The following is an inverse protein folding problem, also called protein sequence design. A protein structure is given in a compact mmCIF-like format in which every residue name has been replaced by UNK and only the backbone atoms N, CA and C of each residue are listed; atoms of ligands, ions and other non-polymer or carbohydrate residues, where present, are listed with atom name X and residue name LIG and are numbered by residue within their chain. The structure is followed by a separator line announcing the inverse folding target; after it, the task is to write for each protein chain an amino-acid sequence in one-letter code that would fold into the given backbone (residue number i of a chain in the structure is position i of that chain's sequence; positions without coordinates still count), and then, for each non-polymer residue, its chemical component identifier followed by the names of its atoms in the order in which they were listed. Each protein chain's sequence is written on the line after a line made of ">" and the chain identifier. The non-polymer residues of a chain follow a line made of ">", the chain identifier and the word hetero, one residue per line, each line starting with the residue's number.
data_IF_167156019928
#
_entry.id   IF_167156019928
#
_cell.length_a   1.000
_cell.length_b   1.000
_cell.length_c   1.000
_cell.angle_alpha   90.00
_cell.angle_beta   90.00
_cell.angle_gamma   90.00
#
_symmetry.space_group_name_H-M   'P 1'
#
loop_
_entity.id
_entity.type
_entity.pdbx_description
1 polymer ?
#
# COMPACT_ATOMS: atom_id res chain seq x y z
N UNK A 1 -3.41 13.96 -15.74
CA UNK A 1 -3.16 13.80 -14.50
C UNK A 1 -3.74 12.79 -13.97
N UNK A 2 -3.07 11.42 -13.25
CA UNK A 2 -4.00 10.71 -12.75
C UNK A 2 -4.63 10.92 -11.88
N UNK A 3 -5.58 11.75 -11.52
CA UNK A 3 -6.10 12.42 -10.34
C UNK A 3 -6.86 11.59 -9.52
N UNK A 4 -7.33 10.33 -9.81
CA UNK A 4 -7.87 9.14 -8.74
C UNK A 4 -7.14 8.55 -8.14
N UNK A 5 -5.82 8.82 -7.92
CA UNK A 5 -4.45 7.95 -7.72
C UNK A 5 -3.87 8.78 -6.32
N UNK A 6 -4.10 10.06 -6.02
CA UNK A 6 -3.93 10.64 -4.88
C UNK A 6 -5.23 11.43 -4.20
N UNK A 7 -4.97 10.89 -2.80
CA UNK A 7 -6.74 11.44 -1.98
C UNK A 7 -6.05 13.23 -1.91
N UNK A 8 -7.44 13.51 -1.62
CA UNK A 8 -7.84 15.01 -1.21
C UNK A 8 -7.78 15.23 0.44
N UNK A 9 -7.05 16.18 0.81
CA UNK A 9 -7.06 16.11 2.63
C UNK A 9 -8.47 16.86 2.70
N UNK A 10 -9.07 15.99 3.86
CA UNK A 10 -10.49 16.17 4.46
C UNK A 10 -10.13 16.77 5.24
N UNK A 11 -10.87 17.64 5.90
CA UNK A 11 -11.29 18.04 7.51
C UNK A 11 -11.02 16.68 8.38
N UNK A 12 -10.93 16.73 9.58
CA UNK A 12 -11.16 15.81 10.86
C UNK A 12 -12.52 15.78 10.88
N UNK A 13 -13.23 14.19 10.65
CA UNK A 13 -14.58 14.30 11.77
C UNK A 13 -14.67 14.81 12.94
N UNK A 14 -16.12 15.62 12.52
CA UNK A 14 -16.05 16.30 14.28
C UNK A 14 -16.34 15.52 15.26
N UNK A 15 -16.59 14.06 15.03
CA UNK A 15 -16.43 13.41 16.46
C UNK A 15 -14.98 12.93 16.63
N UNK A 16 -14.16 13.32 16.06
CA UNK A 16 -13.01 12.68 16.40
C UNK A 16 -12.20 13.06 17.63
N UNK A 17 -12.47 14.11 18.15
CA UNK A 17 -12.09 14.75 19.47
C UNK A 17 -12.70 14.05 20.48
N UNK A 18 -13.97 13.81 20.27
CA UNK A 18 -14.94 12.87 21.27
C UNK A 18 -14.87 11.44 21.13
N UNK A 19 -14.54 10.71 20.20
CA UNK A 19 -13.87 9.77 19.49
C UNK A 19 -12.74 9.25 20.73
N UNK A 20 -11.69 9.88 20.20
CA UNK A 20 -10.44 10.24 21.38
C UNK A 20 -9.99 10.19 22.59
N UNK A 21 -11.68 10.55 22.98
CA UNK A 21 -11.47 11.06 24.39
C UNK A 21 -12.52 9.85 25.37
N UNK A 22 -13.18 8.67 24.48
CA UNK A 22 -13.83 7.63 24.79
C UNK A 22 -12.13 7.08 24.62
N UNK A 23 -11.38 6.80 23.88
CA UNK A 23 -10.21 6.05 23.62
C UNK A 23 -9.06 6.05 24.69
N UNK A 24 -8.71 7.19 25.36
CA UNK A 24 -8.49 7.88 26.52
C UNK A 24 -8.43 6.53 27.88
N UNK A 25 -9.89 6.56 27.94
CA UNK A 25 -9.87 5.51 29.05
C UNK A 25 -9.14 3.58 28.87
N UNK A 26 -8.38 4.10 27.60
CA UNK A 26 -8.21 2.56 27.18
C UNK A 26 -6.26 2.87 27.76
N UNK A 27 -5.85 1.74 28.76
CA UNK A 27 -4.50 2.36 29.09
C UNK A 27 -3.18 2.68 27.75
N UNK A 28 -2.50 3.49 28.08
CA UNK A 28 -1.04 3.39 27.41
C UNK A 28 -1.25 2.65 26.83
N UNK A 29 -0.77 2.39 25.33
CA UNK A 29 -0.04 1.68 24.87
C UNK A 29 1.42 1.48 25.07
N UNK A 30 1.88 1.05 25.06
CA UNK A 30 3.27 0.66 25.86
C UNK A 30 3.65 0.25 24.19
N UNK A 31 4.77 0.79 23.51
CA UNK A 31 5.71 0.82 22.47
C UNK A 31 6.34 -0.83 22.71
N UNK A 32 6.51 -1.67 22.07
CA UNK A 32 6.82 -3.19 21.72
C UNK A 32 7.55 -3.07 20.57
N UNK A 33 8.84 -3.31 20.61
CA UNK A 33 10.00 -3.20 19.56
C UNK A 33 9.83 -4.55 19.18
N UNK A 34 9.78 -5.24 17.87
CA UNK A 34 10.08 -6.79 17.60
C UNK A 34 11.57 -6.52 16.49
N UNK A 35 11.81 -8.05 16.52
CA UNK A 35 12.71 -8.90 16.05
C UNK A 35 13.32 -8.38 14.04
N UNK A 36 12.89 -7.26 13.63
CA UNK A 36 13.13 -7.72 12.43
C UNK A 36 13.87 -7.12 11.20
N UNK A 37 14.92 -6.46 12.00
CA UNK A 37 15.42 -5.05 11.32
C UNK A 37 14.82 -3.85 10.87
N UNK A 38 14.62 -2.83 10.07
CA UNK A 38 13.99 -1.52 10.59
C UNK A 38 12.79 -1.50 9.91
N UNK A 39 11.78 -1.83 10.35
CA UNK A 39 10.36 -1.81 9.98
C UNK A 39 9.95 -0.15 10.73
N UNK A 40 11.03 0.31 11.67
CA UNK A 40 11.03 1.38 12.87
C UNK A 40 11.98 2.03 12.83
N UNK A 41 12.47 2.53 11.72
CA UNK A 41 13.35 3.37 11.80
C UNK A 41 13.21 4.77 12.51
N UNK A 42 13.47 5.42 13.58
CA UNK A 42 13.15 6.69 13.84
C UNK A 42 14.14 7.75 12.97
N UNK A 43 13.22 7.55 12.00
CA UNK A 43 12.84 9.00 11.39
C UNK A 43 12.48 10.45 11.96
N UNK A 44 13.02 11.70 11.69
CA UNK A 44 12.18 12.88 11.91
C UNK A 44 11.04 12.82 11.24
N UNK A 45 9.19 12.96 12.17
CA UNK A 45 8.39 13.50 11.04
C UNK A 45 8.46 14.03 10.44
N UNK A 46 8.70 13.67 9.16
CA UNK A 46 9.24 14.86 8.01
C UNK A 46 7.65 14.82 7.24
N UNK A 47 6.83 13.47 7.53
CA UNK A 47 5.49 13.61 6.85
C UNK A 47 4.80 12.87 7.62
N UNK A 48 3.14 13.55 7.96
CA UNK A 48 3.11 14.40 7.00
C UNK A 48 3.42 15.79 7.42
N UNK A 49 3.86 16.91 7.18
CA UNK A 49 3.80 18.12 7.66
C UNK A 49 3.58 17.99 8.78
N UNK A 50 4.11 18.55 10.27
CA UNK A 50 3.55 19.01 11.57
C UNK A 50 1.78 19.26 11.54
N UNK A 51 1.48 19.99 10.85
CA UNK A 51 0.16 20.83 10.91
C UNK A 51 -0.62 19.44 10.16
N UNK A 52 -0.07 18.44 9.25
CA UNK A 52 -0.82 17.73 8.00
C UNK A 52 -0.85 18.26 6.87
N UNK A 53 -1.82 17.65 6.20
CA UNK A 53 -1.93 18.33 4.68
C UNK A 53 -3.06 19.54 5.00
N UNK A 54 -2.58 20.18 3.93
CA UNK A 54 -4.16 21.64 3.45
C UNK A 54 -5.14 21.22 3.03
N UNK A 55 -6.21 20.94 3.77
CA UNK A 55 -7.01 20.67 3.24
C UNK A 55 -8.09 21.37 1.80
N UNK A 56 -8.78 20.34 1.25
CA UNK A 56 -8.89 20.46 -0.46
C UNK A 56 -7.92 20.46 -0.77
N UNK A 57 -6.44 20.59 -0.64
CA UNK A 57 -5.63 19.90 -1.60
C UNK A 57 -5.03 18.45 -1.57
N UNK A 58 -4.51 18.47 -2.51
CA UNK A 58 -3.72 16.61 -3.16
C UNK A 58 -3.17 16.10 -1.95
N UNK A 59 -2.52 15.25 -1.08
CA UNK A 59 -1.43 14.91 -0.91
C UNK A 59 -1.11 14.07 -1.40
N UNK A 60 0.22 14.78 -1.68
CA UNK A 60 1.28 14.45 -2.79
C UNK A 60 2.09 12.95 -2.35
N UNK A 61 1.30 11.78 -1.86
CA UNK A 61 2.08 10.45 -1.92
C UNK A 61 0.99 9.72 -2.44
N UNK A 62 1.33 8.51 -3.18
CA UNK A 62 0.89 7.83 -3.43
C UNK A 62 1.29 6.41 -2.74
N UNK A 63 -0.51 5.95 -2.67
CA UNK A 63 -0.71 4.40 -1.73
C UNK A 63 -1.31 3.54 -2.93
N UNK A 64 -0.75 2.00 -2.56
CA UNK A 64 -1.50 1.26 -3.64
C UNK A 64 -2.76 0.92 -3.65
N UNK A 65 -3.42 1.64 -2.40
CA UNK A 65 -4.91 1.74 -2.36
C UNK A 65 -5.57 2.40 -3.30
N UNK A 66 -4.59 4.09 -3.73
CA UNK A 66 -5.12 4.41 -5.06
C UNK A 66 -5.11 3.97 -6.16
N UNK A 67 -4.12 2.76 -6.32
CA UNK A 67 -4.01 2.31 -7.47
C UNK A 67 -5.09 1.03 -7.42
N UNK A 68 -5.33 0.08 -6.59
CA UNK A 68 -6.24 -0.94 -6.44
C UNK A 68 -7.71 -0.90 -6.25
N UNK A 69 -7.96 0.29 -5.32
CA UNK A 69 -9.24 0.15 -4.88
C UNK A 69 -10.41 0.29 -5.82
N UNK A 70 -10.27 1.54 -7.12
CA UNK A 70 -11.08 2.02 -8.00
C UNK A 70 -11.63 0.72 -9.17
N UNK A 71 -10.35 0.23 -9.58
CA UNK A 71 -10.69 -1.13 -10.20
C UNK A 71 -11.42 -2.23 -9.56
N UNK A 72 -11.00 -2.32 -8.12
CA UNK A 72 -11.56 -3.42 -7.18
C UNK A 72 -12.93 -3.09 -6.93
N UNK A 73 -13.32 -2.01 -6.87
CA UNK A 73 -14.82 -1.43 -6.59
C UNK A 73 -15.63 -1.41 -8.00
N UNK A 74 -14.84 -1.71 -9.42
CA UNK A 74 -15.07 -0.93 -10.79
C UNK A 74 -15.76 -0.05 -10.89
N UNK A 75 -15.25 1.27 -10.38
CA UNK A 75 -15.08 2.38 -10.50
C UNK A 75 -15.10 3.05 -11.66
N UNK A 76 -13.75 2.19 -12.12
CA UNK A 76 -13.44 2.43 -13.19
C UNK A 76 -14.29 2.94 -14.87
N UNK A 77 -14.83 3.45 -15.29
CA UNK A 77 -15.46 3.35 -16.57
C UNK A 77 -14.85 2.54 -17.49
N UNK A 78 -15.57 1.86 -18.10
CA UNK A 78 -15.11 0.70 -19.16
C UNK A 78 -14.93 0.67 -20.20
N UNK A 79 -15.21 2.14 -20.85
CA UNK A 79 -14.88 2.79 -22.37
C UNK A 79 -13.19 3.12 -22.45
N UNK A 80 -13.09 2.40 -23.27
CA UNK A 80 -11.30 2.62 -23.74
C UNK A 80 -10.38 3.68 -23.11
N UNK A 81 -11.49 4.94 -24.04
CA UNK A 81 -10.38 6.05 -23.89
C UNK A 81 -10.03 6.69 -22.19
N UNK A 82 -11.54 6.56 -21.47
CA UNK A 82 -10.74 6.33 -20.21
C UNK A 82 -10.61 5.63 -19.18
N UNK A 83 -10.71 4.38 -19.69
CA UNK A 83 -9.94 3.14 -18.65
C UNK A 83 -8.53 3.44 -18.92
N UNK A 84 -8.33 3.66 -20.33
CA UNK A 84 -6.57 3.66 -20.54
C UNK A 84 -5.79 4.98 -20.07
N UNK A 85 -6.32 6.01 -19.92
CA UNK A 85 -5.81 7.01 -18.84
C UNK A 85 -5.31 6.52 -17.79
N UNK A 86 -6.19 5.60 -17.08
CA UNK A 86 -6.39 5.00 -15.57
C UNK A 86 -5.27 4.44 -15.59
N UNK A 87 -5.72 3.33 -16.84
CA UNK A 87 -4.07 1.95 -16.64
C UNK A 87 -2.88 2.27 -16.60
N UNK A 88 -2.75 3.59 -17.08
CA UNK A 88 -1.46 3.78 -16.96
C UNK A 88 -0.65 3.83 -15.46
N UNK A 89 -1.39 4.27 -14.66
CA UNK A 89 -1.00 4.34 -13.11
C UNK A 89 -0.05 2.73 -12.85
N UNK A 90 -0.67 1.49 -13.15
CA UNK A 90 -0.49 0.66 -12.94
C UNK A 90 1.22 0.11 -13.34
N UNK A 91 1.53 1.20 -13.89
CA UNK A 91 3.36 1.35 -14.46
C UNK A 91 3.76 1.67 -13.40
N UNK A 92 2.89 2.00 -11.76
CA UNK A 92 3.79 2.07 -10.24
C UNK A 92 4.17 1.11 -9.66
N UNK A 93 3.01 0.14 -10.10
CA UNK A 93 3.32 -1.86 -9.70
C UNK A 93 4.11 -2.32 -9.56
N UNK A 94 5.26 -2.11 -10.65
CA UNK A 94 6.83 -2.49 -10.85
C UNK A 94 7.71 -1.53 -10.71
N UNK A 95 7.11 -0.85 -10.71
CA UNK A 95 8.53 0.50 -10.61
C UNK A 95 9.19 0.41 -8.90
N UNK A 96 10.61 0.12 -8.62
CA UNK A 96 11.34 0.30 -7.74
C UNK A 96 11.18 1.43 -6.98
N UNK A 97 11.10 2.52 -7.47
CA UNK A 97 10.47 3.87 -6.88
C UNK A 97 9.35 3.89 -6.12
N UNK A 98 8.18 3.46 -6.77
CA UNK A 98 7.30 2.83 -6.78
C UNK A 98 6.81 2.16 -5.61
N UNK A 99 5.83 1.17 -6.14
CA UNK A 99 5.46 0.21 -5.26
C UNK A 99 6.19 -1.10 -5.20
N UNK A 100 7.37 -1.19 -6.23
CA UNK A 100 7.47 -2.60 -6.79
C UNK A 100 8.84 -3.21 -6.01
N UNK A 101 8.72 -4.25 -5.25
CA UNK A 101 9.64 -4.69 -4.14
C UNK A 101 9.80 -6.25 -3.99
N UNK A 102 10.58 -6.41 -3.87
CA UNK A 102 11.18 -8.28 -3.82
C UNK A 102 9.83 -8.97 -2.99
N UNK A 103 9.65 -8.65 -2.29
CA UNK A 103 8.78 -9.68 -1.72
C UNK A 103 7.13 -9.62 -1.48
N UNK A 104 7.01 -8.00 -2.26
CA UNK A 104 5.66 -7.48 -2.34
C UNK A 104 5.35 -6.64 -2.68
N UNK A 105 4.53 -5.81 -2.75
CA UNK A 105 3.95 -4.29 -3.48
C UNK A 105 4.44 -3.64 -2.34
N UNK A 106 4.82 -2.37 -2.33
CA UNK A 106 4.47 -1.17 -0.74
C UNK A 106 3.41 -0.67 -0.95
N UNK A 107 2.92 -0.61 0.49
CA UNK A 107 1.68 0.56 0.77
C UNK A 107 1.38 1.43 0.22
N UNK A 108 3.21 2.33 0.24
CA UNK A 108 3.06 3.45 -0.37
C UNK A 108 4.59 3.85 -1.30
N UNK A 109 4.49 4.51 -2.38
CA UNK A 109 5.81 5.09 -3.13
C UNK A 109 6.74 4.92 -2.36
N UNK A 110 7.86 4.28 -2.71
CA UNK A 110 9.65 4.34 -2.23
C UNK A 110 9.91 5.54 -2.35
N UNK A 111 9.55 6.41 -3.49
CA UNK A 111 10.18 7.85 -3.82
C UNK A 111 9.42 8.79 -2.40
N UNK A 112 8.21 8.52 -2.01
CA UNK A 112 7.66 9.66 -1.36
C UNK A 112 8.40 9.81 0.36
N UNK A 113 8.90 10.95 0.61
CA UNK A 113 9.32 11.51 1.93
C UNK A 113 8.19 10.80 3.29
N UNK A 114 7.10 10.28 2.51
CA UNK A 114 6.17 9.82 3.71
C UNK A 114 6.52 8.37 3.77
N UNK A 115 7.48 7.36 3.02
CA UNK A 115 7.92 5.78 3.27
C UNK A 115 8.51 6.13 4.30
N UNK A 116 8.25 4.37 5.18
CA UNK A 116 8.89 3.79 5.83
C UNK A 116 9.41 5.05 7.13
N UNK A 117 8.73 6.02 7.46
CA UNK A 117 9.10 6.65 8.62
C UNK A 117 8.09 5.78 10.16
N UNK A 118 9.43 5.75 10.84
CA UNK A 118 8.81 5.28 12.30
C UNK A 118 7.41 6.56 13.04
N UNK A 119 6.70 5.76 13.24
CA UNK A 119 5.85 6.26 14.54
C UNK A 119 6.70 4.67 15.71
N UNK A 120 5.96 4.76 16.99
CA UNK A 120 6.51 3.74 17.43
C UNK A 120 5.36 2.23 17.38
N UNK A 121 4.77 2.39 16.87
CA UNK A 121 3.45 1.43 16.56
C UNK A 121 4.32 0.53 15.33
N UNK A 122 4.10 -0.63 15.72
CA UNK A 122 4.66 -1.95 14.89
C UNK A 122 3.89 -1.82 13.16
N UNK A 123 2.91 -1.62 13.25
CA UNK A 123 1.76 -1.82 12.30
C UNK A 123 1.49 -0.89 11.33
N UNK A 124 2.12 -0.50 10.60
CA UNK A 124 2.61 0.56 9.67
C UNK A 124 2.01 0.74 8.58
N UNK A 125 1.07 1.57 7.94
CA UNK A 125 0.98 1.56 6.41
C UNK A 125 1.47 2.32 5.52
N UNK A 126 2.51 2.79 5.90
CA UNK A 126 3.38 3.78 5.28
C UNK A 126 4.61 3.26 4.53
N UNK A 127 4.59 1.65 4.10
CA UNK A 127 5.84 1.25 3.66
C UNK A 127 5.73 -0.02 3.23
N UNK A 128 5.40 -1.17 4.71
CA UNK A 128 5.37 -2.41 4.51
C UNK A 128 3.94 -2.69 3.70
N UNK A 129 4.54 -4.26 2.94
CA UNK A 129 3.57 -5.04 2.10
C UNK A 129 3.02 -5.96 2.90
N UNK A 130 1.31 -5.65 3.10
CA UNK A 130 0.42 -6.31 3.64
C UNK A 130 -0.25 -7.36 2.55
N UNK A 131 -0.46 -8.37 3.27
CA UNK A 131 -1.07 -9.39 2.55
C UNK A 131 -2.56 -8.89 1.98
N UNK A 132 -3.05 -8.13 2.70
CA UNK A 132 -4.71 -7.33 2.57
C UNK A 132 -4.35 -6.54 1.45
N UNK A 133 -3.39 -5.35 1.26
CA UNK A 133 -3.53 -4.66 -0.03
C UNK A 133 -3.13 -5.32 -0.82
N UNK A 134 -2.03 -6.13 -0.84
CA UNK A 134 -1.62 -7.44 -1.92
C UNK A 134 -2.77 -8.28 -2.96
N UNK A 135 -3.48 -8.65 -1.44
CA UNK A 135 -4.65 -9.56 -2.40
C UNK A 135 -6.14 -8.50 -3.00
N UNK A 136 -5.96 -6.97 -2.89
CA UNK A 136 -7.00 -6.15 -3.10
C UNK A 136 -6.73 -5.63 -4.30
N UNK A 137 -5.55 -5.75 -4.36
CA UNK A 137 -4.27 -5.74 -5.60
C UNK A 137 -4.52 -6.30 -7.11
N UNK A 138 -4.31 -7.97 -6.44
CA UNK A 138 -4.50 -8.64 -7.09
C UNK A 138 -5.87 -8.73 -7.52
N UNK A 139 -6.31 -8.61 -6.85
CA UNK A 139 -8.60 -8.48 -7.77
C UNK A 139 -8.92 -7.13 -8.39
N UNK A 140 -7.90 -5.95 -7.67
CA UNK A 140 -8.17 -5.62 -8.78
C UNK A 140 -7.94 -5.63 -10.17
N UNK A 141 -6.25 -6.26 -10.69
CA UNK A 141 -6.45 -6.52 -11.76
C UNK A 141 -6.56 -7.67 -12.27
N UNK A 142 -7.46 -8.60 -11.50
CA UNK A 142 -8.16 -9.12 -12.13
C UNK A 142 -9.51 -8.67 -12.44
N UNK A 143 -9.60 -7.91 -12.25
CA UNK A 143 -11.27 -7.05 -13.07
C UNK A 143 -10.87 -6.08 -13.87
N UNK A 144 -9.64 -5.55 -14.17
CA UNK A 144 -8.82 -4.78 -14.87
C UNK A 144 -8.86 -6.42 -16.34
N UNK A 145 -8.47 -7.27 -16.41
CA UNK A 145 -8.20 -7.85 -16.88
C UNK A 145 -9.29 -9.08 -17.82
N UNK A 146 -10.64 -8.91 -17.07
CA UNK A 146 -11.76 -9.63 -17.06
C UNK A 146 -12.68 -8.50 -18.10
N UNK A 147 -12.98 -7.42 -17.17
CA UNK A 147 -13.68 -6.57 -17.04
C UNK A 147 -13.68 -5.01 -18.19
N UNK A 148 -12.23 -5.03 -18.44
CA UNK A 148 -11.84 -3.76 -19.51
C UNK A 148 -11.33 -4.15 -20.67
N UNK A 149 -11.25 -3.25 -21.48
CA UNK A 149 -10.94 -3.40 -23.08
C UNK A 149 -9.07 -3.57 -22.54
N UNK A 150 -8.37 -4.24 -24.05
CA UNK A 150 -7.22 -4.53 -23.64
C UNK A 150 -6.42 -3.31 -23.55
N UNK A 151 -5.47 -3.17 -22.15
CA UNK A 151 -5.21 -1.95 -21.93
C UNK A 151 -3.83 -1.89 -22.08
N UNK A 152 -3.46 -0.48 -23.40
CA UNK A 152 -2.08 -0.78 -24.39
C UNK A 152 -0.51 -0.09 -22.98
N UNK A 153 -0.77 -0.97 -21.81
CA UNK A 153 0.29 0.00 -20.59
C UNK A 153 0.65 -1.79 -20.04
N UNK A 154 1.71 -1.76 -20.16
CA UNK A 154 2.24 -3.29 -18.94
C UNK A 154 1.67 -3.75 -17.65
N UNK A 155 0.29 -3.78 -17.84
CA UNK A 155 -0.55 -4.48 -17.18
C UNK A 155 -1.09 -5.60 -17.67
N UNK A 156 -1.06 -6.91 -17.31
CA UNK A 156 -1.66 -8.05 -18.02
C UNK A 156 -1.19 -9.49 -17.32
N UNK A 157 -1.88 -10.07 -18.23
CA UNK A 157 -1.45 -11.82 -17.60
C UNK A 157 -0.25 -11.96 -16.70
N UNK A 158 0.91 -11.72 -17.44
CA UNK A 158 2.57 -11.57 -17.14
C UNK A 158 2.75 -10.71 -15.75
N UNK A 159 1.87 -9.66 -16.00
CA UNK A 159 2.29 -8.83 -14.42
C UNK A 159 1.58 -9.50 -13.26
N UNK A 160 0.23 -9.82 -13.29
CA UNK A 160 -0.31 -10.44 -12.70
C UNK A 160 0.41 -11.92 -12.19
N UNK A 161 0.97 -13.15 -12.74
CA UNK A 161 1.56 -13.87 -12.89
C UNK A 161 2.60 -13.76 -11.74
N UNK A 162 3.48 -12.67 -12.48
CA UNK A 162 4.54 -12.23 -11.41
C UNK A 162 4.21 -12.02 -9.76
N UNK A 163 2.91 -11.07 -9.83
CA UNK A 163 2.48 -10.52 -8.80
C UNK A 163 2.38 -11.77 -7.74
N UNK A 164 1.45 -12.82 -8.09
CA UNK A 164 0.86 -13.85 -7.70
C UNK A 164 2.03 -15.11 -7.36
N UNK A 165 3.58 -15.06 -8.04
CA UNK A 165 4.50 -15.84 -8.01
C UNK A 165 5.27 -15.31 -6.52
N UNK A 166 5.24 -13.86 -6.71
CA UNK A 166 5.88 -13.22 -5.23
C UNK A 166 4.86 -13.21 -3.83
N UNK A 167 3.62 -13.10 -4.19
CA UNK A 167 3.19 -13.29 -3.24
C UNK A 167 2.93 -14.38 -3.02
N UNK A 168 2.94 -15.67 -3.17
CA UNK A 168 3.00 -17.04 -2.90
C UNK A 168 4.46 -17.14 -2.08
N UNK A 169 5.38 -17.11 -2.67
CA UNK A 169 6.66 -16.38 -2.00
C UNK A 169 6.94 -15.86 -0.11
N UNK A 170 6.06 -14.55 -0.65
CA UNK A 170 5.90 -13.82 1.17
C UNK A 170 5.75 -14.52 1.78
N UNK A 171 4.99 -15.91 1.60
CA UNK A 171 4.08 -16.59 2.40
C UNK A 171 4.71 -18.00 2.84
N UNK A 172 6.24 -17.66 3.13
CA UNK A 172 7.39 -18.69 3.44
C UNK A 172 8.25 -17.84 4.55
N UNK A 173 8.27 -18.96 5.67
CA UNK A 173 9.43 -18.46 6.48
C UNK A 173 10.71 -19.67 6.45
N UNK A 174 11.87 -19.33 6.25
CA UNK A 174 13.40 -19.78 6.42
C UNK A 174 13.49 -20.31 7.94
N UNK A 175 13.09 -21.68 8.11
CA UNK A 175 13.69 -22.22 9.64
C UNK A 175 15.22 -22.22 9.52
N UNK A 176 16.10 -22.28 10.71
CA UNK A 176 17.54 -22.99 10.87
C UNK A 176 17.47 -23.90 10.02
N UNK A 177 16.76 -24.87 9.74
CA UNK A 177 16.77 -26.66 9.28
C UNK A 177 16.36 -26.34 7.57
N UNK A 178 16.36 -25.19 7.11
CA UNK A 178 16.51 -24.96 5.78
C UNK A 178 14.77 -25.25 4.85
N UNK A 179 14.10 -25.29 5.92
CA UNK A 179 12.71 -25.84 5.66
C UNK A 179 12.31 -23.77 5.31
N UNK A 180 11.09 -23.90 4.54
CA UNK A 180 10.32 -23.10 4.10
C UNK A 180 8.68 -23.15 4.42
N UNK A 181 8.29 -24.04 5.59
CA UNK A 181 6.91 -24.06 6.20
C UNK A 181 5.87 -22.59 5.33
N UNK A 182 4.71 -23.01 4.58
CA UNK A 182 4.11 -21.33 4.66
C UNK A 182 3.81 -20.96 5.60
N UNK A 183 3.92 -19.67 5.72
CA UNK A 183 3.40 -18.62 6.59
C UNK A 183 2.72 -17.35 6.57
N UNK A 184 1.82 -16.76 7.17
CA UNK A 184 1.24 -15.84 6.93
C UNK A 184 1.33 -14.71 8.31
N UNK A 185 1.66 -13.61 7.79
CA UNK A 185 1.94 -12.89 9.08
C UNK A 185 0.77 -11.53 8.88
N UNK A 186 1.04 -10.54 9.64
CA UNK A 186 -0.09 -9.51 9.38
C UNK A 186 0.82 -8.71 8.12
N UNK A 187 2.47 -8.13 8.15
CA UNK A 187 2.91 -7.58 7.10
C UNK A 187 4.14 -7.87 7.02
N UNK A 188 4.90 -7.70 5.93
CA UNK A 188 6.23 -8.09 6.08
C UNK A 188 7.38 -6.84 5.15
N UNK A 189 8.57 -6.69 5.67
CA UNK A 189 9.67 -5.93 4.90
C UNK A 189 9.77 -5.96 3.47
N UNK A 190 9.29 -5.05 2.41
CA UNK A 190 9.12 -5.05 1.12
C UNK A 190 10.42 -6.05 0.31
N UNK A 191 11.33 -5.51 1.08
CA UNK A 191 12.48 -5.62 0.49
C UNK A 191 13.27 -7.03 0.89
N UNK A 192 13.10 -6.76 2.03
CA UNK A 192 14.06 -8.31 3.00
C UNK A 192 12.81 -9.79 3.19
N UNK A 193 11.47 -9.74 3.27
CA UNK A 193 11.04 -10.60 3.88
C UNK A 193 10.51 -10.94 4.92
#
# INVERSE_FOLDING_TARGET
>A
ELGFFMNEAQPAPGALHAEWRQYRQMGRSREVQTYLGCLACHRPRTCPPERGWPVGKRVPVRELMGLSSPWYFGAVPTDDGASGKFAKAWTHLDDPMGFGAKWGPRTTERRSNCYNFSNSAQCNWNGGSWPFETSKTATAMINLLQSYPAQGVPVGRAAFHSLLQTYARAHTRSSTEGLAPPHVDEDLHPDDG
#
